data_IF_461127289435
#
_entry.id   IF_461127289435
#
_cell.length_a   1.000
_cell.length_b   1.000
_cell.length_c   1.000
_cell.angle_alpha   90.00
_cell.angle_beta   90.00
_cell.angle_gamma   90.00
#
_symmetry.space_group_name_H-M   'P 1'
#
loop_
_entity.id
_entity.type
_entity.pdbx_description
1 polymer ?
#
# COMPACT_ATOMS: atom_id res chain seq x y z
N UNK A 1 3.26 -17.66 29.65
CA UNK A 1 4.15 -18.54 28.47
C UNK A 1 3.98 -18.18 27.21
N UNK A 2 4.34 -17.50 26.57
CA UNK A 2 4.08 -17.27 24.69
C UNK A 2 5.12 -18.24 24.32
N UNK A 3 4.23 -18.67 23.55
CA UNK A 3 5.05 -19.71 22.46
C UNK A 3 6.12 -18.53 21.43
N UNK A 4 6.87 -19.00 21.42
CA UNK A 4 8.16 -18.51 20.91
C UNK A 4 8.09 -18.77 19.48
N UNK A 5 7.30 -18.54 18.67
CA UNK A 5 7.56 -18.94 17.02
C UNK A 5 9.15 -19.24 16.60
N UNK A 6 9.52 -19.96 15.89
CA UNK A 6 10.99 -19.55 15.50
C UNK A 6 10.92 -18.46 14.35
N UNK A 7 11.60 -17.91 14.82
CA UNK A 7 12.22 -16.23 13.44
C UNK A 7 13.26 -17.10 12.39
N UNK A 8 13.01 -17.45 11.81
CA UNK A 8 14.21 -17.70 10.24
C UNK A 8 14.97 -16.56 10.35
N UNK A 9 16.63 -17.56 10.45
CA UNK A 9 17.86 -17.01 10.63
C UNK A 9 18.19 -15.64 9.93
N UNK A 10 17.38 -15.20 8.80
CA UNK A 10 17.48 -14.27 8.08
C UNK A 10 16.63 -12.63 8.82
N UNK A 11 15.59 -13.57 9.08
CA UNK A 11 14.57 -12.48 9.64
C UNK A 11 15.39 -12.17 11.29
N UNK A 12 16.13 -12.54 12.15
CA UNK A 12 16.98 -12.32 13.18
C UNK A 12 17.66 -10.87 12.92
N UNK A 13 18.46 -10.93 11.72
CA UNK A 13 19.44 -10.00 11.66
C UNK A 13 18.76 -8.71 10.93
N UNK A 14 17.85 -8.92 10.15
CA UNK A 14 17.11 -7.31 9.78
C UNK A 14 16.42 -6.61 11.12
N UNK A 15 15.63 -7.57 12.39
CA UNK A 15 15.06 -7.52 13.04
C UNK A 15 16.17 -6.84 14.25
N UNK A 16 17.30 -7.39 14.13
CA UNK A 16 18.41 -6.49 15.32
C UNK A 16 19.18 -5.55 15.06
N UNK A 17 18.62 -4.88 13.74
CA UNK A 17 18.95 -3.13 13.36
C UNK A 17 17.75 -2.50 14.20
N UNK A 18 16.74 -2.65 14.78
CA UNK A 18 15.64 -2.40 15.03
C UNK A 18 15.96 -1.72 16.78
N UNK A 19 15.85 -1.14 17.63
CA UNK A 19 15.62 -0.82 19.06
C UNK A 19 14.75 -1.77 19.41
N UNK A 20 14.67 -2.55 20.14
CA UNK A 20 13.56 -3.18 21.47
C UNK A 20 13.07 -2.31 22.61
N UNK A 21 12.60 -2.09 22.83
CA UNK A 21 11.67 -1.22 24.11
C UNK A 21 11.76 -2.29 25.06
N UNK A 22 11.49 -1.62 26.47
CA UNK A 22 11.11 -2.69 27.65
C UNK A 22 10.26 -3.85 27.87
N UNK A 23 9.33 -2.98 26.50
CA UNK A 23 8.28 -4.65 26.37
C UNK A 23 7.89 -5.27 25.21
N UNK A 24 9.54 -5.45 24.80
CA UNK A 24 9.66 -6.47 23.28
C UNK A 24 9.62 -5.54 22.07
N UNK A 25 8.65 -4.61 22.43
CA UNK A 25 8.19 -3.99 20.71
C UNK A 25 9.68 -3.12 20.28
N UNK A 26 9.22 -3.36 18.61
CA UNK A 26 10.79 -2.95 17.61
C UNK A 26 10.14 -1.50 17.81
N UNK A 27 11.36 -0.58 17.94
CA UNK A 27 11.12 0.64 17.85
C UNK A 27 11.44 1.25 16.79
N UNK A 28 10.96 2.33 15.44
CA UNK A 28 11.69 2.57 14.30
C UNK A 28 11.96 3.80 14.65
N UNK A 29 13.10 4.24 15.35
CA UNK A 29 13.47 5.71 15.53
C UNK A 29 14.02 6.62 14.37
N UNK A 30 13.28 7.38 14.12
CA UNK A 30 13.98 8.65 13.20
C UNK A 30 14.12 9.64 13.71
N UNK A 31 15.50 10.26 13.05
CA UNK A 31 15.64 11.71 13.85
C UNK A 31 16.16 12.88 12.49
N UNK A 32 15.29 13.94 13.43
CA UNK A 32 15.14 15.05 12.40
C UNK A 32 15.54 16.66 13.15
N UNK A 33 15.88 17.49 12.95
CA UNK A 33 16.63 18.50 13.57
C UNK A 33 15.24 19.28 13.95
N UNK A 34 13.91 19.41 13.00
CA UNK A 34 13.03 20.23 13.49
C UNK A 34 12.17 19.39 12.80
N UNK A 35 10.39 19.47 13.62
CA UNK A 35 9.17 19.49 13.09
C UNK A 35 8.79 19.50 12.02
N UNK A 36 9.66 20.72 11.21
CA UNK A 36 9.28 21.61 9.38
C UNK A 36 9.61 19.96 8.58
N UNK A 37 10.71 19.35 9.35
CA UNK A 37 11.82 18.49 8.44
C UNK A 37 11.09 17.19 7.31
N UNK A 38 9.63 16.75 8.81
CA UNK A 38 8.87 15.53 8.13
C UNK A 38 8.01 15.94 6.95
N UNK A 39 8.18 17.46 6.96
CA UNK A 39 6.88 17.49 5.65
C UNK A 39 7.64 17.89 4.53
N UNK A 40 6.85 17.81 3.23
CA UNK A 40 7.31 17.92 1.99
C UNK A 40 7.98 19.72 2.23
N UNK A 41 8.49 19.75 1.33
CA UNK A 41 9.48 21.35 0.99
C UNK A 41 8.30 22.59 0.42
N UNK A 42 7.25 22.09 -0.14
CA UNK A 42 6.30 22.80 -1.26
C UNK A 42 5.46 23.05 0.46
N UNK A 43 5.25 22.00 1.60
CA UNK A 43 4.26 22.08 2.45
C UNK A 43 4.41 22.73 3.94
N UNK A 44 5.47 22.64 4.32
CA UNK A 44 6.49 23.68 5.54
C UNK A 44 5.83 24.41 5.89
N UNK A 45 4.99 25.29 5.27
CA UNK A 45 4.07 26.41 5.79
C UNK A 45 3.03 26.74 5.53
N UNK A 46 2.54 25.36 5.61
CA UNK A 46 1.04 24.97 5.03
C UNK A 46 0.09 24.61 6.75
N UNK A 47 -0.92 25.05 6.73
CA UNK A 47 -1.52 24.18 7.94
C UNK A 47 -1.71 23.10 8.22
N UNK A 48 -1.54 22.43 9.24
CA UNK A 48 -1.03 20.95 9.63
C UNK A 48 -2.20 19.90 9.14
N UNK A 49 -3.12 20.25 8.75
CA UNK A 49 -4.47 19.52 8.58
C UNK A 49 -4.07 19.24 6.75
N UNK A 50 -2.90 20.36 6.26
CA UNK A 50 -2.92 19.72 4.60
C UNK A 50 -1.32 19.06 4.18
N UNK A 51 -0.36 19.11 5.65
CA UNK A 51 0.48 18.79 5.29
C UNK A 51 1.02 17.61 4.78
N UNK A 52 1.79 17.32 3.54
CA UNK A 52 2.10 16.10 2.73
C UNK A 52 3.55 15.66 4.25
N UNK A 53 3.73 14.39 4.38
CA UNK A 53 5.35 13.77 5.32
C UNK A 53 5.99 14.15 3.65
N UNK A 54 7.35 14.33 3.80
CA UNK A 54 7.96 14.01 2.97
C UNK A 54 8.21 12.32 2.55
N UNK A 55 8.72 12.75 0.85
CA UNK A 55 8.95 11.15 0.46
C UNK A 55 9.32 10.45 0.84
N UNK A 56 10.93 10.68 1.34
CA UNK A 56 11.89 9.86 1.86
C UNK A 56 11.41 9.11 2.89
N UNK A 57 11.06 10.05 3.81
CA UNK A 57 10.28 9.59 5.14
C UNK A 57 9.45 8.73 5.38
N UNK A 58 8.54 9.03 4.18
CA UNK A 58 6.69 8.06 4.06
C UNK A 58 7.68 6.41 3.15
N UNK A 59 8.75 6.78 2.29
CA UNK A 59 9.02 5.81 1.63
C UNK A 59 9.56 4.56 2.95
N UNK A 60 11.36 5.35 3.75
CA UNK A 60 11.41 4.57 5.17
C UNK A 60 11.05 3.76 5.92
N UNK A 61 10.05 4.39 6.23
CA UNK A 61 8.42 4.06 7.27
C UNK A 61 8.02 2.95 6.57
N UNK A 62 7.73 2.79 5.23
CA UNK A 62 6.79 1.88 4.48
C UNK A 62 7.78 0.41 4.57
N UNK A 63 8.82 0.67 4.15
CA UNK A 63 9.82 -0.49 3.82
C UNK A 63 10.40 -1.00 5.44
N UNK A 64 10.63 0.13 6.33
CA UNK A 64 10.90 0.14 8.02
C UNK A 64 9.77 -1.17 8.09
N UNK A 65 8.60 -0.62 8.23
CA UNK A 65 7.31 -1.93 8.53
C UNK A 65 6.67 -3.07 7.73
N UNK A 66 7.22 -3.12 6.14
CA UNK A 66 7.28 -3.96 5.31
C UNK A 66 8.69 -4.91 6.10
N UNK A 67 10.42 -4.80 6.11
CA UNK A 67 11.07 -5.56 6.61
C UNK A 67 10.27 -6.16 8.18
N UNK A 68 9.80 -5.06 8.90
CA UNK A 68 9.15 -5.92 10.23
C UNK A 68 7.89 -6.94 10.32
N UNK A 69 7.00 -7.09 9.22
CA UNK A 69 5.77 -7.74 8.33
C UNK A 69 4.92 -8.16 9.46
N UNK A 70 4.97 -8.78 10.79
CA UNK A 70 3.40 -8.90 11.56
C UNK A 70 4.16 -8.66 13.21
N UNK A 71 5.35 -8.12 13.83
CA UNK A 71 5.98 -7.58 15.10
C UNK A 71 5.20 -6.68 15.18
N UNK A 72 4.99 -6.44 16.43
CA UNK A 72 4.71 -5.34 17.12
C UNK A 72 5.17 -3.70 16.80
N UNK A 73 5.32 -3.03 16.61
CA UNK A 73 6.19 -1.69 16.51
C UNK A 73 5.49 -0.40 17.04
N UNK A 74 6.39 0.31 17.29
CA UNK A 74 6.25 2.06 17.84
C UNK A 74 7.62 2.75 16.85
N UNK A 75 7.13 3.64 16.47
CA UNK A 75 7.86 4.78 15.82
C UNK A 75 8.08 5.92 16.53
N UNK A 76 9.78 5.98 17.16
CA UNK A 76 10.44 7.25 17.80
C UNK A 76 10.28 8.24 16.80
N UNK A 77 10.13 9.41 17.03
CA UNK A 77 10.58 10.32 16.21
C UNK A 77 11.68 11.36 17.54
N UNK A 78 12.88 11.65 17.42
CA UNK A 78 13.87 12.34 18.15
C UNK A 78 14.50 13.36 17.16
N UNK A 79 14.11 14.69 17.93
CA UNK A 79 14.09 15.83 17.01
C UNK A 79 15.64 16.80 18.28
N UNK A 80 16.22 17.28 18.01
CA UNK A 80 17.34 18.50 18.22
C UNK A 80 16.75 19.22 19.07
N UNK A 81 15.46 20.07 18.45
CA UNK A 81 14.74 21.12 19.57
C UNK A 81 13.62 20.39 19.82
N UNK A 82 13.64 21.11 21.68
CA UNK A 82 12.68 20.93 22.60
C UNK A 82 11.02 20.52 21.82
N UNK A 83 10.49 20.01 21.77
CA UNK A 83 9.11 19.49 21.62
C UNK A 83 7.84 20.16 22.62
N UNK A 84 6.97 20.59 22.17
CA UNK A 84 6.04 20.86 23.05
C UNK A 84 4.79 19.50 23.22
N UNK A 85 4.14 19.10 24.33
CA UNK A 85 2.87 18.27 23.98
C UNK A 85 2.28 18.84 23.04
N UNK A 86 1.74 20.06 22.68
CA UNK A 86 0.85 20.33 21.82
C UNK A 86 1.30 19.80 20.24
N UNK A 87 2.46 20.27 20.52
CA UNK A 87 3.40 20.02 19.22
C UNK A 87 3.42 18.36 18.55
N UNK A 88 3.42 17.93 19.41
CA UNK A 88 3.48 16.36 19.60
C UNK A 88 2.26 15.52 18.98
N UNK A 89 1.31 16.24 19.50
CA UNK A 89 -0.41 15.88 19.22
C UNK A 89 -0.46 16.10 18.50
N UNK A 90 -0.01 17.40 17.36
CA UNK A 90 -0.72 17.62 15.84
C UNK A 90 -0.02 16.96 15.04
N UNK A 91 1.40 16.76 15.49
CA UNK A 91 2.20 15.77 14.62
C UNK A 91 1.61 14.50 14.02
N UNK A 92 1.66 13.40 15.64
CA UNK A 92 0.76 12.69 15.61
C UNK A 92 -0.64 12.49 14.79
N UNK A 93 -1.49 13.79 15.22
CA UNK A 93 -2.39 13.78 14.31
C UNK A 93 -2.76 13.80 12.70
N UNK A 94 -1.52 14.50 12.41
CA UNK A 94 -1.34 14.86 10.85
C UNK A 94 -0.32 13.62 10.25
N UNK A 95 0.43 12.46 10.99
CA UNK A 95 0.64 11.51 10.25
C UNK A 95 -0.57 10.41 10.01
N UNK A 96 -1.31 10.20 11.27
CA UNK A 96 -2.37 9.64 11.29
C UNK A 96 -3.65 10.16 9.99
N UNK A 97 -4.01 11.34 10.43
CA UNK A 97 -4.26 11.83 8.67
C UNK A 97 -4.16 11.40 7.40
N UNK A 98 -2.45 11.39 7.23
CA UNK A 98 -2.10 11.48 5.89
C UNK A 98 -1.90 9.65 5.69
N UNK A 99 -1.76 8.84 6.52
CA UNK A 99 -1.42 7.71 6.35
C UNK A 99 -3.35 6.98 5.95
N UNK A 100 -3.86 7.50 7.03
CA UNK A 100 -5.50 7.60 6.78
C UNK A 100 -5.87 7.94 4.98
N UNK A 101 -5.75 9.34 4.70
CA UNK A 101 -5.76 9.41 3.27
C UNK A 101 -5.16 8.43 2.23
N UNK A 102 -3.52 8.15 2.59
CA UNK A 102 -2.99 7.35 1.24
C UNK A 102 -4.07 5.93 1.32
N UNK A 103 -3.89 5.34 2.72
CA UNK A 103 -5.25 4.08 2.20
C UNK A 103 -6.56 4.16 1.73
N UNK A 104 -7.21 5.74 1.68
CA UNK A 104 -8.39 5.67 1.01
C UNK A 104 -7.86 5.41 -0.34
N UNK A 105 -6.62 6.50 -0.89
CA UNK A 105 -6.39 6.71 -2.48
C UNK A 105 -5.73 5.31 -2.66
N UNK A 106 -5.31 4.40 -2.11
CA UNK A 106 -5.08 2.79 -2.15
C UNK A 106 -6.15 1.92 -2.57
N UNK A 107 -7.34 2.65 -1.35
CA UNK A 107 -8.75 1.18 -1.71
C UNK A 107 -9.60 2.03 -3.03
N UNK A 108 -9.60 3.16 -3.39
CA UNK A 108 -10.32 4.24 -4.74
C UNK A 108 -9.15 3.39 -6.03
N UNK A 109 -7.79 3.08 -6.02
CA UNK A 109 -7.35 2.56 -6.50
C UNK A 109 -7.44 1.11 -7.04
N UNK A 110 -7.47 0.24 -5.65
CA UNK A 110 -7.93 -0.92 -6.05
C UNK A 110 -9.47 -1.33 -6.62
N UNK A 111 -10.28 -0.41 -6.72
CA UNK A 111 -11.91 -0.18 -6.58
C UNK A 111 -11.37 -0.19 -8.21
N UNK A 112 -10.72 0.86 -8.65
CA UNK A 112 -10.74 1.19 -10.29
C UNK A 112 -10.48 -0.03 -10.86
N UNK A 113 -9.04 -0.96 -10.78
CA UNK A 113 -8.84 -1.74 -11.28
C UNK A 113 -9.58 -2.81 -11.24
N UNK A 114 -10.38 -2.90 -10.08
CA UNK A 114 -11.32 -4.32 -10.15
C UNK A 114 -12.28 -4.01 -11.18
N UNK A 115 -12.85 -2.75 -11.20
CA UNK A 115 -13.94 -2.33 -12.06
C UNK A 115 -13.25 -2.26 -13.98
N UNK A 116 -12.28 -1.93 -13.88
CA UNK A 116 -11.55 -2.05 -15.27
C UNK A 116 -11.60 -3.79 -15.58
N UNK A 117 -11.07 -4.27 -14.38
CA UNK A 117 -10.65 -6.02 -14.81
C UNK A 117 -12.55 -6.33 -14.80
N UNK A 118 -13.37 -6.66 -13.74
CA UNK A 118 -14.50 -6.83 -14.87
C UNK A 118 -15.20 -6.45 -15.84
N UNK A 119 -14.51 -4.88 -16.66
CA UNK A 119 -15.46 -4.74 -17.39
C UNK A 119 -15.12 -5.46 -18.91
N UNK A 120 -13.57 -6.00 -19.05
CA UNK A 120 -13.00 -6.85 -19.46
C UNK A 120 -13.88 -8.40 -19.73
N UNK A 121 -13.68 -8.79 -18.46
CA UNK A 121 -14.67 -10.07 -18.00
C UNK A 121 -15.84 -10.29 -18.64
N UNK A 122 -16.75 -8.89 -18.42
CA UNK A 122 -18.28 -8.68 -18.73
C UNK A 122 -17.88 -8.90 -20.16
N UNK A 123 -17.19 -7.86 -21.00
CA UNK A 123 -17.13 -8.10 -22.80
C UNK A 123 -16.63 -9.22 -23.18
N UNK A 124 -15.84 -10.31 -22.68
CA UNK A 124 -15.71 -11.41 -22.65
C UNK A 124 -16.39 -12.20 -22.49
N UNK A 125 -17.38 -12.59 -21.05
CA UNK A 125 -18.67 -12.84 -21.77
C UNK A 125 -19.80 -12.77 -22.13
N UNK A 126 -19.62 -11.60 -22.76
CA UNK A 126 -21.02 -10.89 -23.86
C UNK A 126 -20.70 -11.64 -25.02
N UNK A 127 -19.12 -11.53 -25.69
CA UNK A 127 -18.86 -11.80 -26.73
C UNK A 127 -19.07 -13.65 -26.64
N UNK A 128 -18.64 -14.37 -25.89
CA UNK A 128 -19.26 -15.56 -25.54
C UNK A 128 -20.60 -16.09 -25.86
N UNK A 129 -21.57 -15.33 -25.39
CA UNK A 129 -22.94 -15.93 -25.09
C UNK A 129 -23.40 -15.20 -26.66
N UNK A 130 -23.05 -13.72 -27.24
CA UNK A 130 -23.40 -13.70 -28.46
C UNK A 130 -22.90 -14.76 -29.39
N UNK A 131 -21.61 -15.66 -29.46
CA UNK A 131 -21.23 -16.49 -30.53
C UNK A 131 -22.27 -17.71 -30.08
N UNK A 132 -22.66 -18.05 -28.57
CA UNK A 132 -23.18 -19.25 -28.61
C UNK A 132 -24.84 -19.05 -29.05
N UNK A 133 -25.37 -17.81 -29.03
CA UNK A 133 -26.70 -17.01 -29.45
C UNK A 133 -26.57 -17.34 -30.86
N UNK A 134 -25.31 -16.89 -31.54
CA UNK A 134 -25.44 -17.54 -33.48
C UNK A 134 -25.40 -18.79 -33.50
N UNK A 135 -24.88 -19.53 -32.94
CA UNK A 135 -24.72 -20.67 -33.26
C UNK A 135 -25.99 -21.72 -32.96
N UNK A 136 -26.99 -21.44 -31.96
CA UNK A 136 -28.13 -21.99 -31.52
C UNK A 136 -29.45 -21.41 -32.40
N UNK A 137 -29.31 -20.11 -32.60
CA UNK A 137 -29.80 -19.88 -33.53
C UNK A 137 -30.13 -20.09 -35.35
N UNK A 138 -28.74 -20.11 -36.03
CA UNK A 138 -28.62 -20.40 -37.24
C UNK A 138 -28.01 -21.80 -36.92
N UNK A 139 -28.51 -22.44 -38.36
CA UNK A 139 -27.42 -23.62 -39.31
C UNK A 139 -26.24 -23.00 -39.55
N UNK A 140 -25.25 -22.74 -38.97
CA UNK A 140 -23.95 -22.48 -39.34
C UNK A 140 -22.85 -23.23 -40.15
N UNK A 141 -23.70 -24.71 -40.59
CA UNK A 141 -23.54 -25.56 -42.00
C UNK A 141 -23.96 -24.88 -43.31
N UNK A 142 -24.86 -23.34 -43.60
CA UNK A 142 -25.27 -23.16 -45.00
C UNK A 142 -24.53 -21.83 -45.11
N UNK A 143 -23.89 -21.09 -43.54
CA UNK A 143 -23.31 -19.83 -43.94
C UNK A 143 -21.87 -19.95 -43.17
N UNK A 144 -20.95 -19.93 -44.48
CA UNK A 144 -19.51 -19.57 -43.91
C UNK A 144 -19.34 -18.49 -43.26
N UNK A 145 -19.53 -17.27 -43.45
CA UNK A 145 -19.47 -16.55 -43.43
C UNK A 145 -20.02 -15.60 -41.60
N UNK A 146 -21.05 -16.54 -41.44
CA UNK A 146 -21.39 -16.85 -39.90
C UNK A 146 -20.72 -17.85 -38.97
N UNK A 147 -20.45 -18.90 -39.42
CA UNK A 147 -19.01 -19.81 -39.27
C UNK A 147 -17.55 -18.68 -38.58
N UNK A 148 -16.75 -18.42 -39.46
CA UNK A 148 -15.80 -17.12 -39.14
C UNK A 148 -16.09 -16.52 -38.10
N UNK A 149 -17.08 -16.06 -38.40
CA UNK A 149 -17.33 -14.61 -36.98
C UNK A 149 -17.41 -15.22 -35.65
N UNK A 150 -18.18 -16.34 -35.58
CA UNK A 150 -18.63 -16.97 -34.21
C UNK A 150 -16.86 -17.46 -34.03
N UNK A 151 -15.84 -18.21 -34.57
CA UNK A 151 -14.64 -18.72 -33.79
C UNK A 151 -14.20 -17.22 -33.81
N UNK A 152 -13.99 -16.05 -34.42
CA UNK A 152 -13.35 -14.84 -33.98
C UNK A 152 -13.88 -14.19 -33.06
N UNK A 153 -15.08 -14.28 -32.36
CA UNK A 153 -15.87 -14.29 -31.15
C UNK A 153 -15.14 -15.15 -30.41
N UNK A 154 -14.42 -16.27 -30.24
CA UNK A 154 -14.18 -16.73 -29.75
C UNK A 154 -13.07 -16.35 -28.94
N UNK A 155 -11.83 -15.91 -30.20
CA UNK A 155 -10.62 -16.52 -29.59
C UNK A 155 -10.62 -14.85 -29.22
N UNK A 156 -11.32 -13.33 -29.52
CA UNK A 156 -11.69 -12.47 -29.01
C UNK A 156 -12.18 -12.50 -27.22
N UNK A 157 -12.82 -13.41 -27.37
CA UNK A 157 -13.86 -13.69 -25.88
C UNK A 157 -12.89 -13.79 -24.72
N UNK A 158 -11.73 -14.97 -25.38
CA UNK A 158 -10.76 -15.48 -24.64
C UNK A 158 -9.75 -14.69 -24.29
N UNK A 159 -8.97 -13.94 -25.47
CA UNK A 159 -8.54 -12.48 -25.40
C UNK A 159 -8.56 -11.65 -24.26
N UNK A 160 -9.72 -10.82 -24.19
CA UNK A 160 -10.30 -10.12 -23.17
C UNK A 160 -10.58 -10.58 -21.70
N UNK A 161 -10.95 -12.00 -21.72
CA UNK A 161 -11.08 -12.64 -20.60
C UNK A 161 -9.59 -13.12 -19.37
N UNK A 162 -8.08 -13.57 -20.63
CA UNK A 162 -7.02 -13.85 -19.66
C UNK A 162 -6.64 -12.16 -19.53
N UNK A 163 -6.75 -11.03 -20.83
CA UNK A 163 -6.26 -10.35 -20.04
C UNK A 163 -6.76 -9.33 -18.55
N UNK A 164 -8.17 -9.43 -18.43
CA UNK A 164 -8.96 -8.65 -17.26
C UNK A 164 -8.36 -9.80 -16.17
N UNK A 165 -8.23 -11.14 -16.41
CA UNK A 165 -7.46 -11.37 -15.37
C UNK A 165 -5.89 -11.44 -14.99
N UNK A 166 -5.11 -11.02 -15.93
CA UNK A 166 -3.79 -10.99 -16.14
C UNK A 166 -3.94 -9.32 -15.10
N UNK A 167 -4.72 -8.47 -15.30
CA UNK A 167 -4.33 -7.37 -14.96
C UNK A 167 -5.02 -7.56 -13.29
N UNK A 168 -6.13 -8.23 -13.29
CA UNK A 168 -6.08 -8.68 -11.74
C UNK A 168 -5.24 -9.31 -10.78
N UNK A 169 -4.33 -10.36 -11.68
CA UNK A 169 -3.48 -11.06 -10.31
C UNK A 169 -2.23 -10.73 -10.99
N UNK A 170 -1.41 -9.34 -11.26
CA UNK A 170 -0.64 -9.09 -11.31
C UNK A 170 -0.55 -7.80 -10.44
N UNK A 171 -2.09 -6.71 -10.37
CA UNK A 171 -1.61 -5.68 -10.02
C UNK A 171 -2.60 -5.63 -8.41
N UNK A 172 -3.28 -6.65 -7.69
CA UNK A 172 -3.66 -6.75 -6.49
C UNK A 172 -2.97 -7.13 -5.72
N UNK A 173 -2.25 -8.04 -5.50
CA UNK A 173 -0.88 -8.38 -5.05
C UNK A 173 -0.09 -7.24 -4.03
N UNK A 174 0.32 -6.26 -4.86
CA UNK A 174 0.98 -5.15 -4.73
C UNK A 174 0.53 -4.39 -3.64
N UNK A 175 -1.28 -3.67 -4.67
CA UNK A 175 -1.66 -3.03 -3.71
C UNK A 175 -2.32 -3.49 -2.30
N UNK A 176 -2.76 -4.72 -1.89
CA UNK A 176 -3.04 -5.27 -0.90
C UNK A 176 -2.04 -5.37 -0.13
N UNK A 177 -0.89 -5.71 -0.51
CA UNK A 177 0.26 -5.50 0.78
C UNK A 177 0.87 -4.19 1.24
N UNK A 178 0.90 -2.85 0.15
CA UNK A 178 0.34 -1.81 0.57
C UNK A 178 -0.65 -1.31 1.89
N UNK A 179 -2.10 -1.76 1.25
CA UNK A 179 -2.74 -2.10 1.85
C UNK A 179 -2.73 -2.15 3.96
N UNK A 180 -2.04 -2.88 3.42
CA UNK A 180 -1.80 -3.26 5.17
C UNK A 180 -0.81 -2.83 6.38
N UNK A 181 0.34 -2.62 5.49
CA UNK A 181 1.69 -1.71 5.88
C UNK A 181 0.76 -0.01 6.22
N UNK A 182 0.13 0.60 5.38
CA UNK A 182 -0.42 1.56 5.81
C UNK A 182 -1.25 1.67 6.47
N UNK A 183 -2.36 1.16 6.98
CA UNK A 183 -3.17 0.21 7.86
C UNK A 183 -2.36 0.41 9.48
N UNK A 184 -1.30 -0.31 9.02
CA UNK A 184 -0.30 -0.75 10.24
C UNK A 184 0.53 0.87 10.91
N UNK A 185 0.61 1.69 10.14
CA UNK A 185 1.56 2.95 10.00
C UNK A 185 0.21 4.00 10.67
N UNK A 186 -1.39 4.09 10.46
CA UNK A 186 -2.32 4.34 10.53
C UNK A 186 -2.93 3.77 12.09
N UNK A 187 -2.29 2.65 12.34
CA UNK A 187 -2.79 2.75 14.02
C UNK A 187 -1.49 2.50 15.06
N UNK A 188 -0.07 2.92 14.46
CA UNK A 188 0.81 2.74 15.09
C UNK A 188 0.83 3.97 16.56
N UNK A 189 1.63 3.74 17.61
CA UNK A 189 2.08 4.11 18.48
C UNK A 189 3.22 5.10 18.03
N UNK A 190 3.10 6.43 18.31
CA UNK A 190 4.07 7.51 18.23
C UNK A 190 4.36 8.39 19.39
N UNK A 191 6.22 7.72 19.28
CA UNK A 191 6.75 8.34 20.59
C UNK A 191 7.41 9.43 20.04
N UNK A 192 7.95 10.29 21.12
CA UNK A 192 8.81 11.54 20.87
C UNK A 192 9.61 11.59 21.84
N UNK A 193 10.97 11.77 21.55
CA UNK A 193 12.60 12.16 22.31
C UNK A 193 13.15 13.47 21.73
N UNK A 194 13.72 13.66 22.80
CA UNK A 194 14.55 14.82 22.04
C UNK A 194 15.85 14.44 22.59
N UNK A 195 16.95 14.49 21.90
CA UNK A 195 18.04 14.52 21.87
C UNK A 195 19.35 15.08 21.33
N UNK A 196 19.95 16.10 22.12
CA UNK A 196 20.36 17.84 21.38
C UNK A 196 21.54 17.00 21.32
N UNK A 197 22.47 15.92 21.00
CA UNK A 197 23.79 15.35 20.13
C UNK A 197 23.53 14.86 18.71
N UNK A 198 22.61 14.98 17.78
CA UNK A 198 22.34 14.23 16.67
C UNK A 198 23.17 15.15 15.61
N UNK A 199 24.18 16.39 15.75
CA UNK A 199 24.43 17.51 14.92
C UNK A 199 26.02 17.25 15.32
N UNK A 200 26.21 15.98 15.66
CA UNK A 200 28.19 15.53 15.34
C UNK A 200 28.41 14.72 14.57
N UNK A 201 27.57 14.22 13.54
CA UNK A 201 27.89 13.16 12.75
C UNK A 201 27.82 13.96 10.97
N UNK A 202 28.22 14.61 10.88
CA UNK A 202 28.72 15.56 9.07
C UNK A 202 30.16 14.80 8.88
#
# INVERSE_FOLDING_TARGET
MVPHKPVNKMKKHILERYRRDSGGTLAIDIAASKVSDLYDDFDKHAPFVKKELDYDLVEYLIDSVRELHREPFSVNFIFSEATTPSLESRVCKSIHNYFGYLLETNKRELMRMFRSSVILLGLGAFMLTASIYLNLNYDLDDAVIEGVMAEGLVIAAWVSVWEGLAALLMNWPPLLRTRRVYHRLSSATYSFSCNPKAETFA
#
